data_IF_937790644776
#
_entry.id   IF_937790644776
#
_cell.length_a   1.000
_cell.length_b   1.000
_cell.length_c   1.000
_cell.angle_alpha   90.00
_cell.angle_beta   90.00
_cell.angle_gamma   90.00
#
_symmetry.space_group_name_H-M   'P 1'
#
loop_
_entity.id
_entity.type
_entity.pdbx_description
1 polymer ?
#
# COMPACT_ATOMS: atom_id res chain seq x y z
N UNK A 1 43.95 -27.38 29.03
CA UNK A 1 42.07 -27.47 28.51
C UNK A 1 41.62 -25.81 28.51
N UNK A 2 41.91 -25.47 27.41
CA UNK A 2 41.49 -23.96 26.57
C UNK A 2 39.56 -23.56 26.49
N UNK A 3 39.07 -23.01 27.22
CA UNK A 3 37.68 -23.12 26.78
C UNK A 3 37.62 -22.01 25.47
N UNK A 4 36.90 -22.77 24.57
CA UNK A 4 36.51 -22.16 23.46
C UNK A 4 35.51 -20.88 23.81
N UNK A 5 36.74 -19.78 23.17
CA UNK A 5 35.89 -18.30 23.25
C UNK A 5 35.36 -18.28 22.17
N UNK A 6 33.58 -18.43 22.68
CA UNK A 6 32.70 -18.09 21.75
C UNK A 6 32.68 -16.82 21.30
N UNK A 7 32.48 -16.73 20.30
CA UNK A 7 32.63 -15.38 19.36
C UNK A 7 31.24 -14.77 19.14
N UNK A 8 31.07 -14.03 20.10
CA UNK A 8 29.35 -12.78 19.93
C UNK A 8 29.75 -11.95 18.77
N UNK A 9 28.93 -13.02 17.48
CA UNK A 9 29.05 -12.30 16.10
C UNK A 9 28.23 -11.55 16.66
N UNK A 10 28.34 -10.16 16.59
CA UNK A 10 27.27 -9.14 17.08
C UNK A 10 26.54 -8.87 15.49
N UNK A 11 25.83 -9.60 15.33
CA UNK A 11 25.22 -9.27 13.99
C UNK A 11 23.90 -8.61 14.14
N UNK A 12 24.55 -6.86 13.91
CA UNK A 12 23.65 -5.92 14.39
C UNK A 12 22.74 -6.08 13.12
N UNK A 13 21.81 -6.37 13.68
CA UNK A 13 20.21 -6.75 12.62
C UNK A 13 19.70 -5.34 12.36
N UNK A 14 19.76 -5.41 10.68
CA UNK A 14 19.72 -3.93 10.21
C UNK A 14 17.65 -3.77 10.29
N UNK A 15 17.23 -4.04 11.27
CA UNK A 15 15.88 -4.08 11.28
C UNK A 15 14.96 -2.53 11.64
N UNK A 16 15.98 -2.02 12.60
CA UNK A 16 15.35 -0.67 13.68
C UNK A 16 15.26 0.38 12.22
N UNK A 17 16.11 0.76 11.37
CA UNK A 17 15.97 1.29 10.49
C UNK A 17 15.25 1.28 9.22
N UNK A 18 13.93 0.47 8.87
CA UNK A 18 13.13 0.23 7.84
C UNK A 18 11.94 0.81 8.55
N UNK A 19 11.34 0.81 9.65
CA UNK A 19 10.14 0.93 10.24
C UNK A 19 9.59 3.06 9.62
N UNK A 20 10.84 3.21 10.25
CA UNK A 20 10.53 4.91 10.04
C UNK A 20 10.44 5.27 8.62
N UNK A 21 11.38 4.52 7.40
CA UNK A 21 11.46 4.58 6.30
C UNK A 21 9.64 4.57 5.42
N UNK A 22 9.02 3.92 6.23
CA UNK A 22 8.21 3.37 5.42
C UNK A 22 6.80 4.64 5.96
N UNK A 23 6.47 4.57 7.64
CA UNK A 23 5.86 5.37 7.55
C UNK A 23 6.24 6.94 7.50
N UNK A 24 7.10 7.05 7.27
CA UNK A 24 7.70 8.74 6.44
C UNK A 24 6.83 8.62 4.76
N UNK A 25 6.89 7.65 4.12
CA UNK A 25 6.58 7.11 2.87
C UNK A 25 4.86 7.37 2.80
N UNK A 26 4.43 7.10 3.90
CA UNK A 26 2.52 6.64 3.82
C UNK A 26 2.59 8.11 4.16
N UNK A 27 2.73 9.12 4.63
CA UNK A 27 2.60 10.31 5.33
C UNK A 27 3.05 11.42 4.00
N UNK A 28 4.23 11.22 3.32
CA UNK A 28 4.58 11.62 1.73
C UNK A 28 3.42 11.66 0.68
N UNK A 29 2.82 10.33 1.04
CA UNK A 29 2.05 9.87 -0.08
C UNK A 29 0.23 10.27 0.09
N UNK A 30 -0.38 10.61 1.86
CA UNK A 30 -1.17 11.47 1.73
C UNK A 30 -1.24 12.77 1.69
N UNK A 31 0.35 13.37 2.06
CA UNK A 31 0.22 14.91 1.49
C UNK A 31 0.15 14.58 0.06
N UNK A 32 0.98 14.42 -0.86
CA UNK A 32 0.60 13.90 -2.29
C UNK A 32 -0.61 13.86 -2.44
N UNK A 33 -1.59 12.64 -1.98
CA UNK A 33 -2.92 12.74 -2.16
C UNK A 33 -4.03 14.00 -1.81
N UNK A 34 -3.50 14.71 -1.10
CA UNK A 34 -4.04 15.54 -0.43
C UNK A 34 -3.59 16.65 -1.80
N UNK A 35 -2.94 17.18 -2.41
CA UNK A 35 -2.10 18.24 -2.79
C UNK A 35 -2.53 17.72 -4.37
N UNK A 36 -3.13 16.34 -4.99
CA UNK A 36 -3.31 15.83 -6.17
C UNK A 36 -5.12 16.68 -6.04
N UNK A 37 -5.56 16.24 -4.86
CA UNK A 37 -7.03 16.45 -5.03
C UNK A 37 -7.40 18.34 -5.06
N UNK A 38 -6.61 19.09 -3.78
CA UNK A 38 -6.92 19.92 -3.77
C UNK A 38 -6.65 21.14 -4.05
N UNK A 39 -5.21 20.81 -4.87
CA UNK A 39 -4.48 21.99 -6.03
C UNK A 39 -4.77 21.40 -7.11
N UNK A 40 -4.23 20.19 -7.39
CA UNK A 40 -4.74 20.20 -8.98
C UNK A 40 -6.20 19.47 -9.23
N UNK A 41 -6.56 19.65 -8.63
CA UNK A 41 -8.33 19.30 -9.12
C UNK A 41 -8.27 17.67 -9.91
N UNK A 42 -7.44 17.02 -9.54
CA UNK A 42 -7.40 15.38 -10.18
C UNK A 42 -8.50 14.74 -9.66
N UNK A 43 -9.22 14.12 -10.81
CA UNK A 43 -10.50 13.28 -10.57
C UNK A 43 -10.47 12.12 -10.05
N UNK A 44 -11.24 11.99 -9.32
CA UNK A 44 -11.34 10.80 -8.39
C UNK A 44 -10.57 9.30 -8.77
N UNK A 45 -10.94 9.09 -9.90
CA UNK A 45 -10.15 7.81 -10.58
C UNK A 45 -9.02 7.32 -10.55
N UNK A 46 -8.04 8.52 -9.98
CA UNK A 46 -6.20 7.94 -9.98
C UNK A 46 -6.41 7.97 -8.43
N UNK A 47 -6.95 7.93 -8.03
CA UNK A 47 -6.84 7.71 -6.54
C UNK A 47 -6.45 6.03 -6.19
N UNK A 48 -6.76 5.40 -6.61
CA UNK A 48 -6.38 4.07 -6.66
C UNK A 48 -4.80 4.11 -7.15
N UNK A 49 -4.64 4.61 -7.68
CA UNK A 49 -3.21 4.73 -8.49
C UNK A 49 -2.01 5.09 -7.73
N UNK A 50 -2.40 6.48 -7.19
CA UNK A 50 -1.94 7.04 -6.14
C UNK A 50 -1.96 6.42 -4.55
N UNK A 51 -2.54 5.35 -4.08
CA UNK A 51 -2.17 4.73 -2.94
C UNK A 51 -1.94 3.27 -3.86
N UNK A 52 -1.40 3.05 -4.49
CA UNK A 52 -1.29 1.64 -5.13
C UNK A 52 0.29 2.22 -5.11
N UNK A 53 0.82 3.40 -5.88
CA UNK A 53 2.35 3.16 -6.34
C UNK A 53 2.78 3.56 -4.39
N UNK A 54 1.70 4.31 -3.70
CA UNK A 54 2.61 4.74 -1.78
C UNK A 54 2.73 3.81 -1.75
N UNK A 55 1.82 2.60 -1.38
CA UNK A 55 2.07 1.38 -0.76
C UNK A 55 3.05 0.69 -1.66
N UNK A 56 3.59 0.55 -2.74
CA UNK A 56 4.62 -0.12 -3.47
C UNK A 56 5.84 0.72 -2.71
N UNK A 57 5.54 2.16 -2.72
CA UNK A 57 7.16 2.46 -2.63
C UNK A 57 7.38 2.30 -1.22
N UNK A 58 6.41 2.29 -0.11
CA UNK A 58 6.57 2.15 1.46
C UNK A 58 7.28 0.21 1.66
N UNK A 59 6.33 -0.30 0.44
CA UNK A 59 6.59 -1.64 1.00
C UNK A 59 8.37 -2.01 0.57
N UNK A 60 9.12 -1.08 -0.48
CA UNK A 60 10.08 -0.89 -0.92
C UNK A 60 11.18 -0.25 0.17
N UNK A 61 10.54 0.62 0.83
CA UNK A 61 11.16 1.45 1.85
C UNK A 61 11.85 0.61 2.99
N UNK A 62 11.04 -0.58 2.96
CA UNK A 62 10.49 -0.99 4.27
C UNK A 62 11.94 -2.02 4.26
N UNK A 63 12.30 -2.74 3.16
CA UNK A 63 13.10 -3.41 3.09
C UNK A 63 12.33 -4.89 3.52
N UNK A 64 11.25 -5.27 4.14
CA UNK A 64 10.88 -6.44 4.60
C UNK A 64 9.88 -6.72 3.71
N UNK A 65 9.07 -8.28 4.17
CA UNK A 65 8.14 -9.26 3.55
C UNK A 65 6.84 -8.25 4.05
N UNK A 66 6.08 -7.41 3.66
CA UNK A 66 5.10 -6.81 4.03
C UNK A 66 4.08 -6.91 3.38
N UNK A 67 3.11 -6.45 4.47
CA UNK A 67 1.61 -6.95 3.89
C UNK A 67 1.27 -5.73 2.38
N UNK A 68 1.82 -4.59 2.36
CA UNK A 68 1.67 -3.07 1.52
C UNK A 68 2.27 -3.93 0.09
N UNK A 69 2.91 -5.07 -0.59
CA UNK A 69 2.99 -5.22 -1.68
C UNK A 69 2.12 -5.95 -2.41
N UNK A 70 1.35 -6.20 -1.63
CA UNK A 70 0.13 -6.94 -2.44
C UNK A 70 -0.82 -5.71 -2.58
N UNK A 71 -1.92 -5.17 -1.95
CA UNK A 71 -2.56 -4.17 -2.26
C UNK A 71 -1.95 -3.13 -3.22
N UNK A 72 -0.52 -2.51 -3.08
CA UNK A 72 0.23 -2.18 -3.75
C UNK A 72 0.32 -2.68 -5.26
N UNK A 73 0.26 -3.52 -5.69
CA UNK A 73 0.36 -4.04 -6.78
C UNK A 73 -1.25 -4.18 -7.24
N UNK A 74 -2.25 -4.15 -6.54
CA UNK A 74 -3.62 -4.45 -7.14
C UNK A 74 -3.99 -3.64 -6.94
N UNK A 75 -3.48 -2.37 -6.23
CA UNK A 75 -4.60 -0.78 -6.52
C UNK A 75 -3.81 -0.29 -7.89
N UNK A 76 -2.06 -0.57 -8.05
CA UNK A 76 -1.71 0.04 -8.85
C UNK A 76 -2.05 -0.17 -10.27
N UNK A 77 -2.45 -1.37 -10.68
CA UNK A 77 -3.56 -2.42 -11.69
C UNK A 77 -4.46 -2.26 -12.00
N UNK A 78 -5.14 -1.78 -11.22
CA UNK A 78 -6.69 -1.45 -11.19
C UNK A 78 -6.73 -0.02 -11.32
N UNK A 79 -6.12 1.30 -10.73
CA UNK A 79 -6.19 2.58 -10.90
C UNK A 79 -5.41 2.80 -11.86
N UNK A 80 -4.24 2.60 -12.40
CA UNK A 80 -3.62 2.54 -14.22
C UNK A 80 -4.77 2.47 -15.45
N UNK A 81 -5.36 1.14 -14.57
CA UNK A 81 -6.75 0.72 -15.46
C UNK A 81 -7.90 1.44 -15.60
N UNK A 82 -8.22 1.95 -14.59
CA UNK A 82 -9.43 2.84 -14.34
C UNK A 82 -9.20 4.21 -15.24
N UNK A 83 -8.20 4.79 -14.74
CA UNK A 83 -7.23 6.06 -15.21
C UNK A 83 -6.92 5.93 -16.46
N UNK A 84 -6.83 5.14 -17.27
CA UNK A 84 -6.99 5.18 -18.75
C UNK A 84 -8.08 4.96 -19.40
N UNK A 85 -9.00 4.09 -18.89
CA UNK A 85 -10.35 3.82 -19.08
C UNK A 85 -11.40 5.48 -19.23
N UNK A 86 -11.51 6.06 -18.10
CA UNK A 86 -11.92 7.63 -18.12
C UNK A 86 -10.61 8.70 -19.16
N UNK A 87 -9.62 8.12 -18.94
CA UNK A 87 -8.73 9.23 -19.94
C UNK A 87 -9.19 9.32 -21.31
N UNK A 88 -9.54 8.08 -21.68
CA UNK A 88 -10.49 7.49 -23.51
C UNK A 88 -11.69 8.23 -23.51
N UNK A 89 -12.19 8.96 -22.02
CA UNK A 89 -13.83 9.50 -22.01
C UNK A 89 -14.88 8.15 -22.19
N UNK A 90 -14.60 7.08 -21.49
CA UNK A 90 -15.86 6.14 -21.28
C UNK A 90 -16.57 6.04 -20.33
N UNK A 91 -17.81 5.64 -20.36
CA UNK A 91 -18.70 5.83 -19.08
C UNK A 91 -18.43 4.98 -18.00
N UNK A 92 -18.77 5.65 -17.14
CA UNK A 92 -18.42 4.90 -15.56
C UNK A 92 -19.17 3.58 -15.03
N UNK A 93 -20.28 3.68 -15.90
CA UNK A 93 -21.67 2.62 -15.53
C UNK A 93 -21.50 1.25 -16.51
N UNK A 94 -20.34 1.45 -17.42
CA UNK A 94 -20.54 0.19 -18.04
C UNK A 94 -19.90 -1.24 -17.73
N UNK A 95 -20.41 -2.25 -17.98
CA UNK A 95 -20.24 -3.58 -17.67
C UNK A 95 -19.05 -4.23 -17.95
N UNK A 96 -18.57 -3.10 -19.23
CA UNK A 96 -16.80 -3.70 -19.55
C UNK A 96 -16.21 -2.94 -18.71
N UNK A 97 -15.98 -1.94 -17.70
CA UNK A 97 -15.44 -1.65 -16.99
C UNK A 97 -15.28 -2.47 -15.75
N UNK A 98 -16.33 -2.90 -14.95
CA UNK A 98 -16.37 -3.78 -13.89
C UNK A 98 -15.34 -4.68 -14.05
N UNK A 99 -15.79 -5.80 -15.43
CA UNK A 99 -14.84 -6.84 -15.94
C UNK A 99 -12.97 -6.67 -16.26
N UNK A 100 -13.11 -5.29 -16.10
CA UNK A 100 -11.45 -4.92 -16.44
C UNK A 100 -10.78 -4.41 -15.37
N UNK A 101 -11.59 -4.38 -14.32
CA UNK A 101 -11.44 -3.80 -12.99
C UNK A 101 -11.23 -5.33 -12.28
N UNK A 102 -12.04 -6.26 -12.53
CA UNK A 102 -11.87 -7.15 -11.93
C UNK A 102 -10.55 -8.37 -12.75
N UNK A 103 -10.16 -8.20 -14.02
CA UNK A 103 -9.01 -8.41 -14.57
C UNK A 103 -8.11 -8.07 -14.08
N UNK A 104 -8.09 -6.68 -13.78
CA UNK A 104 -6.62 -5.59 -13.47
C UNK A 104 -6.54 -5.80 -12.16
N UNK A 105 -7.52 -6.20 -10.82
CA UNK A 105 -7.27 -6.88 -9.90
C UNK A 105 -6.72 -8.55 -10.01
N UNK A 106 -7.12 -9.08 -10.34
CA UNK A 106 -6.34 -10.35 -10.80
C UNK A 106 -5.15 -10.44 -11.63
N UNK A 107 -4.63 -9.61 -12.30
CA UNK A 107 -3.58 -9.13 -13.14
C UNK A 107 -2.47 -8.76 -11.79
N UNK A 108 -3.02 -7.70 -11.03
CA UNK A 108 -2.69 -7.43 -9.78
C UNK A 108 -1.77 -8.34 -8.82
N UNK A 109 -2.80 -9.33 -8.57
CA UNK A 109 -2.34 -10.53 -7.43
C UNK A 109 -1.29 -10.97 -8.04
N UNK A 110 -1.84 -11.82 -9.48
CA UNK A 110 -0.44 -12.27 -9.94
C UNK A 110 1.02 -11.39 -9.71
N UNK A 111 0.98 -10.21 -10.48
CA UNK A 111 2.11 -9.18 -9.97
C UNK A 111 2.50 -9.28 -8.02
N UNK A 112 1.46 -9.45 -7.80
CA UNK A 112 2.38 -9.52 -6.22
C UNK A 112 2.82 -10.86 -5.97
N UNK A 113 2.37 -11.89 -6.45
CA UNK A 113 2.26 -13.58 -5.69
C UNK A 113 3.84 -13.68 -6.97
N UNK A 114 4.10 -12.90 -8.08
CA UNK A 114 5.42 -13.10 -8.36
C UNK A 114 6.50 -12.52 -7.59
N UNK A 115 6.39 -11.36 -7.70
CA UNK A 115 7.47 -11.46 -6.03
C UNK A 115 8.05 -12.01 -5.32
N UNK A 116 7.57 -12.88 -5.35
CA UNK A 116 8.14 -13.80 -4.01
C UNK A 116 9.24 -15.22 -5.07
N UNK A 117 9.27 -14.71 -6.16
CA UNK A 117 10.13 -15.39 -6.65
C UNK A 117 11.49 -14.55 -6.66
N UNK A 118 11.69 -13.39 -6.55
CA UNK A 118 12.67 -12.45 -6.24
C UNK A 118 12.93 -12.27 -4.77
N UNK A 119 12.16 -13.36 -3.99
CA UNK A 119 12.74 -13.41 -2.40
C UNK A 119 11.59 -12.84 -1.59
N UNK A 120 10.96 -11.66 -2.04
CA UNK A 120 9.83 -10.92 -1.22
C UNK A 120 9.17 -11.81 -0.75
N UNK A 121 8.51 -11.71 0.63
CA UNK A 121 7.15 -12.33 0.98
C UNK A 121 5.79 -11.54 1.14
N UNK A 122 4.92 -12.52 0.14
CA UNK A 122 3.77 -11.63 0.25
C UNK A 122 2.60 -12.46 0.92
N UNK A 123 2.29 -11.40 1.56
CA UNK A 123 0.83 -12.11 3.00
C UNK A 123 -0.34 -12.50 2.10
N UNK A 124 -0.54 -13.94 2.76
CA UNK A 124 -1.95 -14.17 1.27
C UNK A 124 -2.82 -13.36 1.79
N UNK A 125 -3.10 -13.47 3.43
CA UNK A 125 -3.78 -12.47 3.80
C UNK A 125 -4.56 -11.24 3.38
N UNK A 126 -3.19 -10.39 2.65
CA UNK A 126 -3.07 -8.60 2.17
C UNK A 126 -3.77 -8.77 1.15
N UNK A 127 -3.01 -10.29 0.45
CA UNK A 127 -3.54 -10.33 -1.22
C UNK A 127 -4.91 -10.46 -0.99
N UNK A 128 -5.50 -11.50 -0.49
CA UNK A 128 -7.28 -11.46 -0.05
C UNK A 128 -8.05 -10.58 -0.38
N UNK A 129 -7.62 -10.13 1.14
CA UNK A 129 -7.77 -8.57 1.42
C UNK A 129 -7.79 -7.41 0.51
N UNK A 130 -7.21 -7.44 0.19
CA UNK A 130 -6.69 -6.31 -0.96
C UNK A 130 -7.45 -6.58 -2.41
N UNK A 131 -7.77 -7.88 -2.91
CA UNK A 131 -9.17 -8.37 -3.91
C UNK A 131 -10.54 -8.31 -3.29
N UNK A 132 -10.58 -8.35 -2.30
CA UNK A 132 -12.27 -8.44 -1.36
C UNK A 132 -12.21 -6.78 -1.57
N UNK A 133 -11.69 -5.98 -1.17
CA UNK A 133 -11.83 -4.41 -1.03
C UNK A 133 -11.71 -4.27 -2.44
N UNK A 134 -11.61 -4.40 -3.18
CA UNK A 134 -11.68 -4.09 -4.57
C UNK A 134 -12.76 -4.59 -5.31
N UNK A 135 -13.30 -5.39 -5.09
CA UNK A 135 -14.40 -5.93 -5.68
C UNK A 135 -15.67 -5.63 -4.80
N UNK A 136 -15.39 -5.39 -3.44
CA UNK A 136 -16.66 -4.02 -2.76
C UNK A 136 -16.61 -3.19 -2.74
N UNK A 137 -15.34 -2.69 -3.63
CA UNK A 137 -15.73 -1.25 -3.52
C UNK A 137 -16.22 -0.89 -5.44
N UNK A 138 -16.06 -1.79 -5.86
CA UNK A 138 -16.49 -1.47 -7.11
C UNK A 138 -18.34 -2.25 -7.01
N UNK A 139 -18.61 -2.87 -5.98
CA UNK A 139 -20.07 -3.34 -6.04
C UNK A 139 -20.69 -1.88 -5.49
N UNK A 140 -19.89 -1.27 -4.61
CA UNK A 140 -20.70 0.28 -4.07
C UNK A 140 -20.49 1.01 -4.89
N UNK A 141 -19.93 1.44 -5.84
CA UNK A 141 -20.02 1.90 -6.79
C UNK A 141 -21.01 1.88 -8.08
N UNK A 142 -21.43 0.33 -8.15
CA UNK A 142 -22.15 -0.02 -9.36
C UNK A 142 -23.68 0.61 -8.69
N UNK A 143 -23.81 0.44 -7.29
CA UNK A 143 -25.23 0.73 -6.51
C UNK A 143 -24.90 2.17 -6.04
N UNK A 144 -24.31 2.94 -6.15
CA UNK A 144 -24.39 4.48 -6.54
C UNK A 144 -24.47 4.80 -4.85
N UNK A 145 -23.83 4.42 -4.01
CA UNK A 145 -23.09 4.54 -3.09
C UNK A 145 -21.86 5.75 -3.15
N UNK A 146 -22.31 6.86 -3.83
CA UNK A 146 -20.87 7.90 -4.26
C UNK A 146 -20.26 8.69 -2.96
N UNK A 147 -20.83 8.32 -1.83
CA UNK A 147 -20.16 9.63 -0.89
C UNK A 147 -18.50 9.11 -0.35
N UNK A 148 -18.91 7.60 -0.37
CA UNK A 148 -17.11 6.93 0.40
C UNK A 148 -16.69 6.79 -0.71
N UNK A 149 -17.10 6.57 -1.76
CA UNK A 149 -15.46 6.42 -2.90
C UNK A 149 -15.12 7.65 -3.90
N UNK A 150 -16.54 8.54 -3.76
CA UNK A 150 -15.63 9.56 -4.14
C UNK A 150 -14.92 10.68 -3.02
N UNK A 151 -14.83 10.19 -2.06
CA UNK A 151 -13.75 11.05 -0.68
C UNK A 151 -12.37 10.98 -0.76
N UNK A 152 -11.87 11.40 -1.61
CA UNK A 152 -10.32 11.35 -1.76
C UNK A 152 -10.06 11.62 -0.37
N UNK A 153 -10.23 12.94 1.06
CA UNK A 153 -10.11 13.42 1.92
C UNK A 153 -9.86 11.84 2.97
N UNK A 154 -10.91 11.30 2.91
CA UNK A 154 -11.01 10.15 3.51
C UNK A 154 -9.75 9.14 3.60
N UNK A 155 -9.30 8.31 2.41
CA UNK A 155 -8.11 7.95 1.87
C UNK A 155 -6.79 8.49 2.55
N UNK A 156 -6.74 9.92 2.49
CA UNK A 156 -5.59 10.83 2.71
C UNK A 156 -5.78 10.51 4.07
N UNK A 157 -6.39 10.61 4.92
CA UNK A 157 -6.45 10.34 6.72
C UNK A 157 -5.95 9.06 7.14
N UNK A 158 -6.95 8.34 6.08
CA UNK A 158 -6.34 6.69 6.47
C UNK A 158 -4.79 6.09 6.07
N UNK A 159 -4.17 7.01 5.31
CA UNK A 159 -2.97 6.41 4.76
C UNK A 159 -2.21 7.55 6.12
N UNK A 160 -2.28 9.08 6.23
CA UNK A 160 -1.90 9.70 7.06
C UNK A 160 -2.13 8.83 8.70
N UNK A 161 -2.91 8.32 8.65
CA UNK A 161 -2.88 7.92 10.49
C UNK A 161 -2.21 6.50 10.48
N UNK A 162 -2.22 5.49 9.11
CA UNK A 162 -1.14 4.35 8.92
C UNK A 162 0.36 5.10 9.42
N UNK A 163 0.69 5.68 8.78
CA UNK A 163 2.05 6.66 8.37
C UNK A 163 2.42 6.83 9.71
N UNK A 164 1.34 7.80 10.60
CA UNK A 164 1.65 8.04 12.14
C UNK A 164 1.79 6.90 12.92
N UNK A 165 0.59 5.79 13.05
CA UNK A 165 0.68 4.88 13.81
C UNK A 165 2.33 3.80 13.65
N UNK A 166 2.81 3.36 12.34
CA UNK A 166 4.17 2.63 11.95
C UNK A 166 5.06 3.86 13.25
N UNK A 167 4.91 5.22 12.82
CA UNK A 167 6.04 5.95 13.16
C UNK A 167 6.26 6.04 14.93
N UNK A 168 4.99 5.82 15.30
CA UNK A 168 4.76 5.85 16.98
C UNK A 168 5.21 4.18 17.03
N UNK A 169 4.69 3.08 16.53
CA UNK A 169 5.17 1.88 17.08
C UNK A 169 6.74 1.82 17.47
N UNK A 170 7.49 2.36 16.11
CA UNK A 170 8.88 2.06 15.97
C UNK A 170 9.67 3.02 17.28
N UNK A 171 9.40 4.09 16.91
CA UNK A 171 9.44 4.92 18.66
C UNK A 171 9.28 4.13 20.03
N UNK A 172 8.48 3.56 19.94
CA UNK A 172 8.02 2.92 21.05
C UNK A 172 9.22 1.79 21.08
N UNK A 173 9.57 1.31 20.46
CA UNK A 173 10.32 -0.59 20.71
C UNK A 173 12.09 0.32 21.07
N UNK A 174 11.84 1.32 20.05
CA UNK A 174 13.78 1.35 20.10
C UNK A 174 13.76 2.51 21.31
N UNK A 175 12.59 2.80 22.66
CA UNK A 175 13.38 3.19 23.94
C UNK A 175 13.01 2.15 24.64
N UNK A 176 12.49 1.43 24.55
CA UNK A 176 12.43 -0.30 25.38
C UNK A 176 13.96 -0.85 25.56
N UNK A 177 14.33 -0.74 23.99
CA UNK A 177 16.46 -1.24 23.96
C UNK A 177 17.10 0.07 24.64
N UNK A 178 17.15 0.91 25.28
CA UNK A 178 17.52 1.73 25.72
C UNK A 178 17.10 1.57 27.42
N UNK A 179 16.40 1.33 27.92
CA UNK A 179 16.20 1.56 29.53
C UNK A 179 16.75 -0.16 29.67
N UNK A 180 16.65 -1.18 29.22
CA UNK A 180 17.09 -2.39 29.09
C UNK A 180 18.40 -3.13 29.36
N UNK A 181 19.44 -2.05 28.68
CA UNK A 181 20.78 -2.32 28.29
C UNK A 181 21.56 -1.32 29.42
#
# INVERSE_FOLDING_TARGET
MTPLGLHDDGSDTPTTRAAPARGAVLLAGAVVLLLLVDVLDIRYYWVPLVLGVTYLLAAAAGRSAGPLWAPGWVLSVVGLTEALWFHAGRPADSFELAQLTLLAAGTGAVLAVSMTVVGVRVSTMSLALAVLLTGAFNLAEAKAVPHVAGNTRLYAALLAAWGLYELVVDRRGSRRHEVDG
#
